data_IF_030984829802
#
_entry.id   IF_030984829802
#
_cell.length_a   1.000
_cell.length_b   1.000
_cell.length_c   1.000
_cell.angle_alpha   90.00
_cell.angle_beta   90.00
_cell.angle_gamma   90.00
#
_symmetry.space_group_name_H-M   'P 1'
#
loop_
_entity.id
_entity.type
_entity.pdbx_description
1 polymer ?
#
# COMPACT_ATOMS: atom_id res chain seq x y z
N UNK A 1 -5.02 -9.04 -25.92
CA UNK A 1 -4.97 -9.66 -24.72
C UNK A 1 -5.70 -8.95 -23.91
N UNK A 2 -6.21 -9.26 -23.48
CA UNK A 2 -7.27 -9.27 -22.00
C UNK A 2 -6.41 -9.49 -20.76
N UNK A 3 -5.75 -8.07 -20.63
CA UNK A 3 -4.86 -8.06 -19.34
C UNK A 3 -6.01 -8.07 -18.02
N UNK A 4 -6.20 -8.94 -17.00
CA UNK A 4 -7.04 -8.63 -16.01
C UNK A 4 -5.96 -7.87 -15.06
N UNK A 5 -6.41 -7.38 -14.02
CA UNK A 5 -6.18 -6.42 -13.07
C UNK A 5 -5.92 -7.39 -11.71
N UNK A 6 -4.48 -7.34 -11.30
CA UNK A 6 -4.35 -8.04 -10.21
C UNK A 6 -5.05 -7.94 -9.00
N UNK A 7 -5.47 -8.46 -8.55
CA UNK A 7 -6.12 -8.45 -7.11
C UNK A 7 -5.30 -9.03 -6.27
N UNK A 8 -5.15 -8.17 -5.29
CA UNK A 8 -4.57 -7.70 -3.62
C UNK A 8 -5.45 -8.44 -3.05
N UNK A 9 -5.05 -9.18 -2.65
CA UNK A 9 -5.96 -9.70 -0.81
C UNK A 9 -5.78 -8.45 -0.20
N UNK A 10 -6.78 -8.20 0.69
CA UNK A 10 -7.30 -6.71 1.32
C UNK A 10 -5.97 -6.77 2.35
N UNK A 11 -5.34 -7.54 2.16
CA UNK A 11 -3.74 -7.74 3.55
C UNK A 11 -2.72 -7.41 2.86
N UNK A 12 -2.18 -7.18 1.40
CA UNK A 12 -1.37 -7.82 0.82
C UNK A 12 -1.04 -9.05 0.31
N UNK A 13 0.30 -9.64 0.05
CA UNK A 13 0.44 -10.61 -0.68
C UNK A 13 1.24 -11.57 0.36
N UNK A 14 1.50 -11.33 1.73
CA UNK A 14 2.15 -12.39 2.68
C UNK A 14 1.23 -12.64 3.60
N UNK A 15 1.04 -13.49 4.02
CA UNK A 15 0.65 -14.14 5.24
C UNK A 15 0.66 -13.49 6.42
N UNK A 16 -1.14 -13.41 6.95
CA UNK A 16 -1.77 -12.32 7.57
C UNK A 16 -1.55 -12.56 9.08
N UNK A 17 -0.55 -13.76 9.53
CA UNK A 17 -1.09 -14.06 11.05
C UNK A 17 -0.72 -12.84 11.78
N UNK A 18 -1.05 -12.59 12.90
CA UNK A 18 -0.81 -11.11 13.93
C UNK A 18 0.15 -11.63 14.25
N UNK A 19 1.76 -10.77 14.64
CA UNK A 19 2.69 -11.09 15.13
C UNK A 19 2.74 -10.07 15.90
N UNK A 20 3.53 -10.42 17.61
CA UNK A 20 3.72 -9.51 18.39
C UNK A 20 5.36 -8.45 17.93
N UNK A 21 5.40 -7.42 18.22
CA UNK A 21 6.53 -6.31 18.11
C UNK A 21 7.74 -7.13 18.78
N UNK A 22 7.49 -7.66 20.18
CA UNK A 22 8.64 -8.21 21.05
C UNK A 22 8.86 -9.35 20.44
N UNK A 23 8.26 -10.17 19.68
CA UNK A 23 8.26 -11.77 18.65
C UNK A 23 9.70 -10.96 17.97
N UNK A 24 9.34 -10.15 16.91
CA UNK A 24 10.19 -9.48 16.15
C UNK A 24 11.59 -9.45 17.00
N UNK A 25 11.12 -8.10 17.55
CA UNK A 25 12.55 -8.06 18.59
C UNK A 25 13.65 -9.14 18.72
N UNK A 26 13.29 -9.86 19.18
CA UNK A 26 13.31 -11.30 19.86
C UNK A 26 14.48 -11.93 18.45
N UNK A 27 13.76 -12.20 17.70
CA UNK A 27 13.92 -13.18 16.71
C UNK A 27 15.18 -12.18 16.12
N UNK A 28 15.00 -10.87 15.87
CA UNK A 28 16.08 -9.74 15.00
C UNK A 28 17.29 -10.10 16.38
N UNK A 29 17.18 -10.21 17.57
CA UNK A 29 18.55 -10.17 18.63
C UNK A 29 19.28 -11.82 18.07
N UNK A 30 18.23 -12.39 18.56
CA UNK A 30 18.81 -14.24 17.88
C UNK A 30 19.85 -14.40 16.81
N UNK A 31 19.44 -13.17 15.94
CA UNK A 31 20.08 -13.73 14.41
C UNK A 31 20.99 -12.66 14.59
N UNK A 32 21.11 -11.49 15.33
CA UNK A 32 22.38 -11.17 15.59
C UNK A 32 23.60 -11.46 16.35
N UNK A 33 22.87 -12.14 17.56
CA UNK A 33 23.89 -12.94 18.47
C UNK A 33 24.42 -14.61 17.68
N UNK A 34 23.97 -15.00 16.91
CA UNK A 34 24.39 -16.10 16.33
C UNK A 34 24.53 -16.03 15.03
N UNK A 35 24.51 -14.66 14.62
CA UNK A 35 25.06 -14.03 12.82
C UNK A 35 24.24 -15.62 11.71
N UNK A 36 23.19 -15.73 12.53
CA UNK A 36 22.01 -16.40 11.60
C UNK A 36 20.61 -16.12 10.91
N UNK A 37 20.40 -16.24 9.84
CA UNK A 37 19.29 -15.71 9.15
C UNK A 37 18.04 -16.20 9.56
N UNK A 38 17.08 -15.68 10.07
CA UNK A 38 16.09 -16.20 10.43
C UNK A 38 14.70 -15.56 9.71
N UNK A 39 13.75 -16.35 9.45
CA UNK A 39 12.23 -15.85 8.32
C UNK A 39 11.32 -15.52 9.47
N UNK A 40 10.71 -14.63 9.66
CA UNK A 40 9.83 -14.13 10.07
C UNK A 40 8.65 -13.28 9.50
N UNK A 41 7.68 -12.87 10.12
CA UNK A 41 7.01 -12.30 9.84
C UNK A 41 7.07 -10.69 9.00
N UNK A 42 8.38 -10.00 9.20
CA UNK A 42 8.84 -8.74 8.80
C UNK A 42 9.77 -8.87 7.66
N UNK A 43 10.11 -10.26 7.79
CA UNK A 43 11.46 -10.04 6.11
C UNK A 43 11.33 -11.41 5.34
N UNK A 44 11.97 -11.78 4.37
CA UNK A 44 12.33 -13.05 3.70
C UNK A 44 10.57 -13.04 3.23
N UNK A 45 10.16 -14.35 3.05
CA UNK A 45 9.05 -14.32 2.63
C UNK A 45 7.65 -14.43 3.56
N UNK A 46 7.98 -13.96 4.53
CA UNK A 46 7.27 -13.93 5.79
C UNK A 46 7.49 -15.19 7.08
N UNK A 47 6.41 -14.95 7.44
CA UNK A 47 6.10 -16.62 8.66
C UNK A 47 5.61 -18.15 7.72
N UNK A 48 6.85 -19.19 7.96
CA UNK A 48 6.89 -20.31 7.43
C UNK A 48 5.36 -21.21 8.21
N UNK A 49 4.84 -21.83 7.22
CA UNK A 49 3.74 -22.92 7.74
C UNK A 49 4.77 -24.43 7.78
N UNK A 50 4.68 -25.18 9.36
CA UNK A 50 5.29 -26.58 8.72
C UNK A 50 3.99 -27.23 9.73
N UNK A 51 4.18 -27.97 8.92
CA UNK A 51 3.04 -29.50 9.10
C UNK A 51 1.49 -28.66 9.82
N UNK A 52 0.93 -27.73 8.89
CA UNK A 52 0.05 -26.52 9.08
C UNK A 52 0.08 -25.53 10.16
N UNK A 53 0.81 -25.15 10.90
CA UNK A 53 1.21 -24.47 12.10
C UNK A 53 2.58 -23.58 11.92
N UNK A 54 1.68 -22.19 11.24
CA UNK A 54 2.33 -21.05 11.48
C UNK A 54 3.52 -20.81 12.48
N UNK A 55 4.62 -20.57 12.17
CA UNK A 55 5.77 -20.66 13.14
C UNK A 55 6.30 -18.71 13.16
N UNK A 56 6.39 -18.53 14.58
CA UNK A 56 6.88 -17.02 14.24
C UNK A 56 8.48 -16.73 13.60
N UNK A 57 9.58 -17.90 13.82
CA UNK A 57 10.31 -17.56 13.07
C UNK A 57 11.16 -18.85 12.79
N UNK A 58 11.91 -19.10 11.35
CA UNK A 58 12.33 -20.17 10.21
C UNK A 58 13.62 -19.84 10.36
N UNK A 59 14.63 -20.71 10.67
CA UNK A 59 16.12 -20.90 10.34
C UNK A 59 16.44 -22.14 9.41
N UNK A 60 16.63 -21.87 8.44
CA UNK A 60 16.77 -23.16 7.29
C UNK A 60 18.01 -23.62 7.29
N UNK A 61 18.87 -23.05 7.33
CA UNK A 61 20.44 -23.51 7.83
C UNK A 61 20.44 -24.85 8.89
N UNK A 62 19.92 -24.21 9.85
CA UNK A 62 19.97 -25.18 11.39
C UNK A 62 18.95 -25.61 11.14
N UNK A 63 17.65 -26.31 10.59
CA UNK A 63 16.54 -26.33 10.70
C UNK A 63 15.74 -26.37 12.16
N UNK A 64 15.85 -24.74 12.52
CA UNK A 64 15.26 -24.29 13.49
C UNK A 64 14.40 -23.46 13.64
N UNK A 65 13.18 -23.73 14.40
CA UNK A 65 12.06 -23.29 14.69
C UNK A 65 12.12 -21.98 15.92
N UNK A 66 12.05 -21.06 16.16
CA UNK A 66 11.54 -19.68 17.01
C UNK A 66 10.39 -20.04 17.08
N UNK A 67 9.74 -19.80 18.49
CA UNK A 67 8.48 -19.42 19.13
C UNK A 67 8.30 -18.70 19.75
N UNK A 68 7.74 -17.68 19.46
CA UNK A 68 7.60 -16.47 20.95
C UNK A 68 6.23 -16.77 21.68
N UNK A 69 6.07 -16.63 22.74
CA UNK A 69 4.46 -17.24 23.73
C UNK A 69 4.42 -15.75 24.44
N UNK A 70 3.84 -15.32 23.69
CA UNK A 70 2.79 -14.20 24.73
C UNK A 70 2.06 -15.09 25.54
N UNK A 71 2.35 -14.14 26.85
CA UNK A 71 1.45 -15.20 27.98
C UNK A 71 0.54 -15.07 28.10
N UNK A 72 -0.27 -14.35 27.67
CA UNK A 72 -1.87 -14.04 27.73
C UNK A 72 -2.77 -14.90 26.44
N UNK A 73 -1.86 -14.87 25.61
CA UNK A 73 -2.50 -15.75 23.65
C UNK A 73 -1.58 -17.36 24.60
N UNK A 74 -1.04 -17.36 24.62
CA UNK A 74 -0.64 -19.34 24.93
C UNK A 74 -0.28 -20.22 26.40
N UNK A 75 -0.83 -19.35 27.47
CA UNK A 75 -1.64 -19.97 28.46
C UNK A 75 -0.59 -19.84 29.66
N UNK A 76 0.43 -19.03 30.01
CA UNK A 76 1.69 -19.14 30.96
C UNK A 76 1.40 -19.38 32.29
N UNK A 77 1.63 -20.42 32.62
CA UNK A 77 1.21 -20.50 34.10
C UNK A 77 1.92 -19.90 35.72
N UNK A 78 3.21 -19.50 34.94
CA UNK A 78 3.80 -18.57 36.19
C UNK A 78 3.04 -17.32 35.63
N UNK A 79 2.65 -16.92 35.16
CA UNK A 79 2.08 -15.58 34.92
C UNK A 79 0.53 -15.81 34.62
N UNK A 80 -0.13 -16.87 35.30
CA UNK A 80 -1.46 -16.92 35.05
C UNK A 80 -1.92 -17.84 36.02
N UNK A 81 -3.47 -17.81 36.87
CA UNK A 81 -3.33 -19.49 37.07
C UNK A 81 -4.77 -19.85 35.99
N UNK A 82 -3.88 -21.26 36.24
CA UNK A 82 -4.23 -22.44 35.13
C UNK A 82 -6.00 -22.68 34.75
N UNK A 83 -6.37 -22.25 36.02
CA UNK A 83 -8.57 -22.23 35.94
C UNK A 83 -9.06 -21.09 35.11
N UNK A 84 -8.35 -19.89 35.35
CA UNK A 84 -8.56 -18.45 34.52
C UNK A 84 -8.90 -18.73 32.96
N UNK A 85 -9.89 -18.07 32.74
CA UNK A 85 -10.66 -18.23 31.44
C UNK A 85 -10.41 -17.01 30.65
N UNK A 86 -9.46 -17.23 29.54
CA UNK A 86 -8.93 -16.17 28.49
C UNK A 86 -10.21 -15.29 27.96
N UNK A 87 -10.53 -14.33 28.22
CA UNK A 87 -12.04 -13.65 27.92
C UNK A 87 -11.99 -13.46 25.72
N UNK A 88 -10.47 -13.51 25.24
CA UNK A 88 -10.52 -13.60 23.78
C UNK A 88 -10.73 -14.88 23.03
N UNK A 89 -10.23 -15.78 23.42
CA UNK A 89 -10.23 -17.18 23.14
C UNK A 89 -11.21 -17.90 23.75
N UNK A 90 -12.04 -17.68 25.06
CA UNK A 90 -13.18 -18.18 25.71
C UNK A 90 -11.86 -19.77 26.01
N UNK A 91 -10.87 -19.91 26.47
CA UNK A 91 -10.02 -21.39 26.96
C UNK A 91 -9.52 -21.23 28.05
N UNK A 92 -9.41 -21.96 29.09
CA UNK A 92 -8.78 -22.12 30.56
C UNK A 92 -7.37 -21.48 29.94
N UNK A 93 -6.27 -20.66 30.71
CA UNK A 93 -4.95 -20.76 30.69
C UNK A 93 -4.22 -22.02 30.41
N UNK A 94 -4.72 -23.55 31.21
CA UNK A 94 -4.57 -24.39 31.57
C UNK A 94 -4.86 -24.62 30.13
N UNK A 95 -5.57 -24.72 29.25
CA UNK A 95 -6.17 -25.45 27.78
C UNK A 95 -5.38 -24.71 26.86
N UNK A 96 -4.73 -23.45 26.45
CA UNK A 96 -3.84 -22.77 26.04
C UNK A 96 -2.44 -23.41 26.42
N UNK A 97 -1.90 -23.30 27.87
CA UNK A 97 -0.61 -24.14 27.49
C UNK A 97 -0.49 -25.41 27.16
N UNK A 98 -1.50 -26.50 27.41
CA UNK A 98 -1.61 -27.67 26.56
C UNK A 98 -1.69 -27.53 24.81
N UNK A 99 -2.12 -26.86 24.10
CA UNK A 99 -2.06 -26.59 22.86
C UNK A 99 -0.75 -26.09 22.37
N UNK A 100 0.26 -25.40 23.40
CA UNK A 100 0.95 -24.31 22.96
C UNK A 100 2.19 -25.67 22.92
N UNK A 101 2.01 -25.99 24.01
CA UNK A 101 3.03 -27.54 24.30
C UNK A 101 2.86 -28.65 23.13
N UNK A 102 1.55 -28.95 23.26
CA UNK A 102 1.14 -29.73 21.66
C UNK A 102 1.85 -29.62 20.40
N UNK A 103 1.96 -27.97 20.52
CA UNK A 103 2.46 -27.66 19.58
C UNK A 103 3.44 -27.82 19.21
N UNK A 104 4.82 -27.65 20.06
CA UNK A 104 6.07 -27.69 20.41
C UNK A 104 6.04 -29.07 19.84
N UNK A 105 5.55 -29.89 20.12
CA UNK A 105 5.93 -31.33 20.55
C UNK A 105 5.56 -32.00 18.65
N UNK A 106 4.66 -31.41 18.48
CA UNK A 106 4.27 -31.91 16.93
C UNK A 106 5.62 -31.27 15.54
N UNK A 107 6.32 -30.33 15.92
CA UNK A 107 7.51 -29.35 15.33
C UNK A 107 8.54 -30.64 15.72
N UNK A 108 8.74 -30.73 16.61
CA UNK A 108 10.06 -31.78 16.96
C UNK A 108 9.81 -33.35 16.81
N UNK A 109 8.86 -33.40 17.15
CA UNK A 109 8.42 -34.84 16.20
C UNK A 109 8.57 -35.11 14.55
N UNK A 110 8.56 -33.91 14.37
CA UNK A 110 9.11 -33.85 12.49
C UNK A 110 10.15 -33.70 12.47
N UNK A 111 11.31 -33.68 13.22
CA UNK A 111 13.12 -33.54 13.19
C UNK A 111 13.57 -31.73 13.41
N UNK A 112 12.43 -31.23 13.68
CA UNK A 112 13.07 -29.77 14.20
C UNK A 112 13.67 -29.36 15.31
N UNK A 113 14.71 -28.70 15.42
CA UNK A 113 15.15 -27.97 16.83
C UNK A 113 13.82 -26.74 17.25
N UNK A 114 13.65 -26.77 18.00
CA UNK A 114 11.93 -25.63 18.28
C UNK A 114 13.24 -24.89 19.81
N UNK A 115 13.48 -23.49 19.52
CA UNK A 115 13.33 -22.76 20.59
C UNK A 115 12.68 -21.50 20.51
N UNK A 116 12.17 -21.72 22.51
CA UNK A 116 11.23 -20.83 22.66
C UNK A 116 11.64 -19.75 23.36
N UNK A 117 10.97 -18.52 23.16
CA UNK A 117 10.86 -17.45 24.05
C UNK A 117 9.26 -17.37 25.13
N UNK A 118 9.36 -17.12 26.00
CA UNK A 118 7.94 -16.57 26.64
C UNK A 118 8.29 -14.98 27.00
N UNK A 119 6.70 -14.50 26.49
CA UNK A 119 6.57 -12.46 26.58
C UNK A 119 7.58 -12.18 28.11
N UNK A 120 7.67 -13.14 29.18
CA UNK A 120 7.71 -12.20 30.43
C UNK A 120 9.06 -12.55 30.69
N UNK A 121 9.79 -13.69 30.12
CA UNK A 121 10.67 -13.77 30.20
C UNK A 121 12.15 -12.81 29.32
N UNK A 122 11.46 -12.59 28.25
CA UNK A 122 12.02 -11.50 27.12
C UNK A 122 11.77 -10.32 27.82
N UNK A 123 10.47 -9.45 28.70
CA UNK A 123 10.37 -8.56 29.03
C UNK A 123 11.36 -8.76 30.45
N UNK A 124 12.14 -9.69 31.58
CA UNK A 124 12.90 -9.22 32.00
C UNK A 124 14.16 -9.32 31.56
N UNK A 125 15.08 -10.08 29.75
CA UNK A 125 15.99 -9.78 29.74
C UNK A 125 16.28 -8.70 28.97
N UNK A 126 14.77 -7.46 28.33
CA UNK A 126 15.37 -6.10 28.50
C UNK A 126 15.36 -5.22 29.28
N UNK A 127 14.98 -5.83 30.48
CA UNK A 127 15.71 -5.33 31.99
C UNK A 127 16.80 -5.49 32.15
N UNK A 128 17.35 -6.43 32.20
CA UNK A 128 18.69 -6.90 32.80
C UNK A 128 19.77 -7.05 32.24
N UNK A 129 19.52 -7.15 30.44
CA UNK A 129 20.53 -7.23 29.35
C UNK A 129 21.08 -5.77 28.58
N UNK A 130 22.16 -5.06 29.12
CA UNK A 130 22.71 -4.13 28.77
C UNK A 130 22.71 -4.24 26.77
N UNK A 131 23.57 -5.23 26.62
CA UNK A 131 23.75 -5.10 25.15
C UNK A 131 22.75 -5.69 24.13
N UNK A 132 21.46 -6.20 24.63
CA UNK A 132 20.16 -6.30 23.89
C UNK A 132 19.06 -4.78 24.46
N UNK A 133 19.53 -3.87 25.33
CA UNK A 133 18.97 -2.68 25.22
C UNK A 133 19.91 -1.43 24.44
N UNK A 134 20.87 -1.65 24.06
CA UNK A 134 21.51 -1.26 23.24
C UNK A 134 21.24 -1.71 21.43
N UNK A 135 21.64 -2.95 21.35
CA UNK A 135 20.94 -3.42 20.22
C UNK A 135 19.50 -2.83 19.86
N UNK A 136 18.64 -2.92 20.70
CA UNK A 136 17.09 -2.48 20.06
C UNK A 136 16.74 -1.00 20.20
N UNK A 137 17.74 0.02 20.99
CA UNK A 137 17.63 1.16 20.25
C UNK A 137 17.68 1.59 19.50
N UNK A 138 18.84 0.56 18.42
CA UNK A 138 18.97 1.12 16.95
C UNK A 138 17.99 0.42 15.69
N UNK A 139 17.95 -0.80 16.67
CA UNK A 139 16.97 -1.53 15.64
C UNK A 139 15.72 -0.93 15.08
N UNK A 140 15.45 -0.68 13.82
CA UNK A 140 14.46 -0.57 13.33
C UNK A 140 13.73 -1.13 12.64
N UNK A 141 12.37 -1.20 13.27
CA UNK A 141 11.48 -2.12 12.53
C UNK A 141 10.22 -1.38 12.00
N UNK A 142 10.51 -2.22 10.56
CA UNK A 142 9.38 -1.37 9.63
C UNK A 142 8.28 -3.04 9.15
N UNK A 143 6.82 -2.39 9.15
CA UNK A 143 6.12 -3.40 9.13
C UNK A 143 5.91 -3.88 7.47
N UNK A 144 5.01 -4.11 6.98
CA UNK A 144 5.63 -4.97 5.67
C UNK A 144 4.75 -4.05 5.06
N UNK A 145 4.98 -3.72 3.99
CA UNK A 145 4.01 -2.93 3.02
C UNK A 145 2.81 -3.46 2.91
N UNK A 146 1.97 -2.22 2.93
CA UNK A 146 0.44 -1.91 2.55
C UNK A 146 0.28 -1.06 1.10
N UNK A 147 -0.12 -1.64 0.14
CA UNK A 147 -0.19 -0.93 -1.16
C UNK A 147 -1.05 0.65 -0.65
N UNK A 148 -1.93 0.20 0.25
CA UNK A 148 -3.15 1.59 0.54
C UNK A 148 -2.25 2.60 1.39
N UNK A 149 -1.04 2.59 1.68
CA UNK A 149 -0.60 3.90 2.20
C UNK A 149 -0.19 4.57 1.00
N UNK A 150 0.44 3.88 -0.39
CA UNK A 150 0.19 4.77 -1.52
C UNK A 150 -0.69 5.21 -2.14
N UNK A 151 -1.82 4.76 -1.47
CA UNK A 151 -3.26 5.38 -1.96
C UNK A 151 -3.32 7.02 -1.75
N UNK A 152 -3.02 8.08 -2.30
CA UNK A 152 -3.44 9.74 -1.97
C UNK A 152 -4.06 10.20 -2.68
N UNK A 153 -5.09 11.24 -2.00
CA UNK A 153 -5.79 12.17 -2.50
C UNK A 153 -5.25 13.50 -3.81
N UNK A 154 -6.21 14.22 -4.01
CA UNK A 154 -5.22 15.30 -4.65
C UNK A 154 -4.17 16.33 -4.48
N UNK A 155 -3.80 16.71 -4.69
CA UNK A 155 -2.01 18.05 -4.08
C UNK A 155 -3.24 19.56 -4.48
N UNK A 156 -3.21 20.00 -2.84
CA UNK A 156 -4.18 21.01 -2.22
C UNK A 156 -2.62 21.86 -1.57
N UNK A 157 -2.28 22.88 -2.12
CA UNK A 157 -1.43 23.66 -2.05
C UNK A 157 -1.15 25.16 -2.25
N UNK A 158 -1.58 25.58 -1.29
CA UNK A 158 -0.80 27.37 -1.02
C UNK A 158 0.43 27.68 -1.11
N UNK A 159 0.58 28.11 -2.07
CA UNK A 159 2.20 29.07 -2.05
C UNK A 159 2.26 29.92 -1.68
N UNK A 160 1.03 30.91 -2.07
CA UNK A 160 0.88 32.58 -1.21
C UNK A 160 -0.75 32.79 -1.57
N UNK A 161 -0.74 33.01 0.26
CA UNK A 161 -1.96 33.27 0.55
C UNK A 161 -2.42 34.51 -0.26
N UNK A 162 -1.84 35.34 -0.45
CA UNK A 162 -2.75 36.87 -0.54
C UNK A 162 -1.33 37.20 -2.21
N UNK A 163 -2.31 37.56 -3.03
CA UNK A 163 -1.66 37.87 -4.07
C UNK A 163 -2.57 39.66 -4.96
N UNK A 164 -1.80 40.64 -4.82
CA UNK A 164 -2.12 41.61 -5.27
C UNK A 164 -1.89 42.00 -7.17
N UNK A 165 -2.80 42.31 -7.89
CA UNK A 165 -2.49 42.34 -9.54
C UNK A 165 -3.29 41.10 -10.38
N UNK A 166 -3.11 41.37 -11.49
CA UNK A 166 -3.97 40.44 -12.59
C UNK A 166 -3.03 38.89 -12.24
N UNK A 167 -4.50 37.94 -12.19
CA UNK A 167 -3.87 36.38 -11.91
C UNK A 167 -4.54 35.84 -13.31
N UNK A 168 -4.25 34.67 -13.45
CA UNK A 168 -4.53 33.57 -14.60
C UNK A 168 -5.12 32.64 -13.89
N UNK A 169 -5.92 32.10 -14.13
CA UNK A 169 -6.45 30.41 -13.29
C UNK A 169 -6.72 29.58 -14.67
N UNK A 170 -5.55 28.36 -14.17
CA UNK A 170 -5.50 27.66 -14.95
C UNK A 170 -5.83 26.20 -14.62
N UNK A 171 -6.34 25.21 -15.84
CA UNK A 171 -7.47 24.31 -15.08
C UNK A 171 -7.34 22.85 -16.02
N UNK A 172 -7.09 21.80 -15.64
CA UNK A 172 -6.93 20.85 -15.98
C UNK A 172 -8.42 20.40 -16.41
N UNK A 173 -8.90 20.01 -17.70
CA UNK A 173 -10.53 19.51 -17.99
C UNK A 173 -10.23 17.90 -17.63
N UNK A 174 -10.64 17.67 -16.53
CA UNK A 174 -10.76 15.81 -16.55
C UNK A 174 -9.91 15.84 -16.31
N UNK A 175 -8.90 16.05 -15.34
CA UNK A 175 -7.57 15.54 -14.87
C UNK A 175 -7.59 14.27 -14.76
N UNK A 176 -8.38 13.32 -14.40
CA UNK A 176 -8.51 11.87 -13.21
C UNK A 176 -8.90 10.71 -14.96
N UNK A 177 -9.68 11.33 -15.61
CA UNK A 177 -10.19 10.27 -16.90
C UNK A 177 -9.15 11.05 -17.85
N UNK A 178 -8.40 11.97 -18.02
CA UNK A 178 -6.83 11.97 -18.92
C UNK A 178 -6.11 10.72 -18.21
N UNK A 179 -5.85 10.91 -17.00
CA UNK A 179 -4.43 10.13 -16.53
C UNK A 179 -4.82 8.39 -17.10
N UNK A 180 -6.33 8.15 -16.77
CA UNK A 180 -6.51 6.60 -16.99
C UNK A 180 -6.83 6.07 -18.55
N UNK A 181 -6.77 7.32 -19.21
CA UNK A 181 -6.59 7.07 -20.85
C UNK A 181 -5.46 7.23 -21.31
N UNK A 182 -4.08 7.80 -20.53
CA UNK A 182 -3.08 7.74 -21.37
C UNK A 182 -1.56 7.15 -20.14
N UNK A 183 -1.87 7.26 -18.46
CA UNK A 183 -0.97 6.46 -17.86
C UNK A 183 -0.60 5.34 -18.35
N UNK A 184 0.20 4.65 -17.46
CA UNK A 184 0.51 3.35 -17.67
C UNK A 184 -0.06 2.91 -15.97
N UNK A 185 -0.25 1.69 -16.30
CA UNK A 185 -1.07 1.02 -14.84
C UNK A 185 -0.36 -0.19 -14.27
N UNK A 186 -0.03 -0.66 -13.51
CA UNK A 186 0.12 -1.69 -13.04
C UNK A 186 -1.11 -3.04 -13.62
N UNK A 187 -0.75 -3.99 -14.08
CA UNK A 187 -1.56 -5.38 -14.20
C UNK A 187 -0.92 -6.94 -13.93
N UNK A 188 -1.91 -7.77 -13.83
CA UNK A 188 -1.28 -8.94 -13.28
C UNK A 188 -0.84 -8.72 -11.80
N UNK A 189 -0.01 -9.50 -11.16
CA UNK A 189 0.58 -9.66 -9.34
C UNK A 189 1.42 -9.02 -9.73
N UNK A 190 2.02 -8.49 -8.39
CA UNK A 190 3.87 -8.17 -8.07
C UNK A 190 4.30 -9.14 -7.86
N UNK A 191 5.25 -9.52 -8.33
CA UNK A 191 6.71 -9.79 -7.06
C UNK A 191 6.95 -9.06 -6.22
N UNK A 192 7.22 -9.74 -4.78
CA UNK A 192 7.14 -9.34 -3.47
C UNK A 192 8.64 -9.18 -3.20
N UNK A 193 9.09 -8.10 -3.41
CA UNK A 193 10.88 -8.24 -3.43
C UNK A 193 11.10 -7.67 -1.84
N UNK A 194 12.13 -7.77 -0.97
CA UNK A 194 12.89 -7.29 -0.05
C UNK A 194 14.42 -6.90 -0.42
N UNK A 195 14.38 -6.26 -0.83
CA UNK A 195 16.08 -5.72 -1.02
C UNK A 195 16.92 -5.61 -0.19
N UNK A 196 18.46 -5.55 -0.63
CA UNK A 196 19.62 -5.60 0.29
C UNK A 196 19.63 -4.68 1.12
N UNK A 197 19.97 -4.77 2.65
CA UNK A 197 20.24 -3.72 3.44
C UNK A 197 21.40 -3.23 2.66
N UNK A 198 20.61 -1.59 2.75
CA UNK A 198 21.34 -0.14 1.98
C UNK A 198 20.91 -0.36 0.68
N UNK A 199 20.11 -1.31 0.14
CA UNK A 199 19.64 -0.82 -1.32
C UNK A 199 18.97 0.40 -1.55
N UNK A 200 19.23 1.40 -2.49
CA UNK A 200 18.65 2.43 -2.37
C UNK A 200 18.38 2.84 -3.95
N UNK A 201 18.30 2.08 -5.41
CA UNK A 201 18.53 2.03 -6.63
C UNK A 201 16.72 1.54 -6.85
N UNK A 202 16.01 2.81 -7.14
CA UNK A 202 14.75 2.37 -7.66
C UNK A 202 14.45 2.69 -9.34
N UNK A 203 15.83 2.94 -10.32
CA UNK A 203 15.16 2.98 -11.59
C UNK A 203 14.56 1.31 -12.20
N UNK A 204 14.96 0.30 -11.32
CA UNK A 204 14.60 -0.95 -12.06
C UNK A 204 13.06 -1.49 -11.46
N UNK A 205 12.78 -0.70 -10.74
CA UNK A 205 11.20 -0.82 -9.79
C UNK A 205 10.04 -0.34 -10.71
N UNK A 206 9.01 -1.00 -11.12
CA UNK A 206 7.16 -0.42 -11.12
C UNK A 206 6.57 -0.97 -10.00
N UNK A 207 5.92 -0.50 -9.14
CA UNK A 207 4.63 -0.44 -8.86
C UNK A 207 4.76 0.03 -7.34
N UNK A 208 4.08 -0.59 -6.03
CA UNK A 208 4.89 0.36 -5.26
C UNK A 208 6.09 -0.25 -3.83
N UNK A 209 6.81 0.98 -3.42
CA UNK A 209 7.66 1.19 -3.04
C UNK A 209 7.90 1.52 -1.31
N UNK A 210 8.09 0.30 -0.49
CA UNK A 210 8.20 0.72 0.91
C UNK A 210 9.10 1.30 1.30
N UNK A 211 9.64 3.00 1.64
CA UNK A 211 11.36 3.00 2.08
C UNK A 211 11.04 4.12 2.87
N UNK A 212 12.44 4.16 3.10
CA UNK A 212 12.52 5.81 3.70
C UNK A 212 13.89 6.95 3.10
N UNK A 213 12.97 7.85 2.62
CA UNK A 213 13.96 8.93 1.96
C UNK A 213 14.64 10.49 2.44
N UNK A 214 15.17 10.42 1.59
CA UNK A 214 15.97 11.74 2.19
C UNK A 214 15.30 12.51 1.03
N UNK A 215 14.56 13.90 0.86
CA UNK A 215 13.73 14.28 -0.10
C UNK A 215 14.78 15.03 -0.73
N UNK A 216 15.09 15.36 -1.72
CA UNK A 216 15.69 16.36 -2.46
C UNK A 216 15.12 17.83 -2.30
N UNK A 217 16.21 18.64 -1.95
CA UNK A 217 16.20 20.12 -1.57
C UNK A 217 15.28 21.09 -3.35
N UNK A 218 16.03 20.79 -4.21
CA UNK A 218 15.94 21.21 -5.44
C UNK A 218 14.75 21.56 -5.85
N UNK A 219 13.44 21.07 -5.07
CA UNK A 219 12.59 20.80 -6.51
C UNK A 219 11.51 22.31 -5.45
N UNK A 220 11.57 22.75 -7.03
CA UNK A 220 10.41 23.80 -7.14
C UNK A 220 8.96 23.62 -6.31
N UNK A 221 8.68 22.10 -6.29
CA UNK A 221 7.16 21.97 -6.08
C UNK A 221 7.90 20.55 -5.29
N UNK A 222 7.57 20.18 -3.88
CA UNK A 222 7.99 18.79 -3.21
C UNK A 222 7.06 17.91 -3.85
N UNK A 223 7.49 16.66 -4.21
CA UNK A 223 6.79 15.20 -4.64
C UNK A 223 6.26 14.26 -4.15
N UNK A 224 7.00 14.41 -2.73
CA UNK A 224 5.91 13.06 -2.45
C UNK A 224 4.95 13.48 -1.16
N UNK A 225 4.24 12.86 -1.39
CA UNK A 225 2.93 13.02 -0.08
C UNK A 225 3.31 12.39 0.96
N UNK A 226 2.93 13.38 2.06
CA UNK A 226 3.60 12.80 3.43
C UNK A 226 1.90 13.19 4.51
N UNK A 227 1.55 12.28 5.01
CA UNK A 227 0.15 12.25 6.17
C UNK A 227 0.91 12.50 7.54
N UNK A 228 0.39 13.69 8.12
CA UNK A 228 0.78 13.83 9.31
C UNK A 228 -0.01 15.05 9.73
N UNK A 229 -0.50 14.57 10.86
CA UNK A 229 -1.36 15.02 11.71
C UNK A 229 -2.64 15.33 11.04
N UNK A 230 -3.04 14.28 10.41
CA UNK A 230 -4.30 14.12 10.08
C UNK A 230 -4.76 14.84 8.51
N UNK A 231 -3.52 15.74 7.98
CA UNK A 231 -3.13 16.17 6.71
C UNK A 231 -2.28 15.72 5.73
N UNK A 232 -2.85 15.92 4.47
CA UNK A 232 -1.72 15.36 3.03
C UNK A 232 -1.01 16.47 2.98
N UNK A 233 0.06 16.35 3.24
CA UNK A 233 1.39 17.68 3.25
C UNK A 233 2.36 16.87 1.76
N UNK A 234 3.41 17.87 1.27
CA UNK A 234 3.95 17.54 0.42
C UNK A 234 5.12 18.21 1.43
N UNK A 235 6.00 18.03 2.01
CA UNK A 235 7.06 18.40 3.11
C UNK A 235 8.03 17.64 2.48
N UNK A 236 9.61 18.53 2.61
CA UNK A 236 11.29 18.63 2.61
C UNK A 236 11.89 17.78 3.72
N UNK A 237 11.19 17.75 4.75
CA UNK A 237 11.87 16.73 6.30
C UNK A 237 10.56 16.67 6.92
N UNK A 238 10.55 15.44 7.40
CA UNK A 238 9.48 15.32 8.74
C UNK A 238 9.21 15.87 9.55
N UNK A 239 10.31 16.39 10.22
CA UNK A 239 10.21 17.00 11.57
C UNK A 239 9.75 18.33 11.75
N UNK A 240 9.98 18.94 10.44
CA UNK A 240 9.65 20.39 10.03
C UNK A 240 7.94 20.32 10.30
N UNK A 241 7.44 19.17 9.18
CA UNK A 241 5.88 19.00 9.66
C UNK A 241 5.37 18.27 10.47
N UNK A 242 5.77 17.76 11.17
CA UNK A 242 5.38 17.26 12.86
C UNK A 242 5.27 18.41 13.58
N UNK A 243 6.28 19.14 13.90
CA UNK A 243 6.33 20.00 14.56
C UNK A 243 5.60 22.06 13.90
N UNK A 244 5.14 21.49 12.94
CA UNK A 244 4.81 22.68 12.34
C UNK A 244 6.03 23.80 12.40
N UNK A 245 7.09 23.52 12.19
CA UNK A 245 8.31 24.49 11.71
C UNK A 245 8.13 25.56 10.72
N UNK A 246 8.06 26.97 11.01
CA UNK A 246 8.02 28.01 10.08
C UNK A 246 9.10 28.84 10.13
N UNK A 247 10.19 28.16 10.82
CA UNK A 247 12.34 28.97 10.18
C UNK A 247 12.82 28.32 9.40
N UNK A 248 13.91 28.50 8.18
CA UNK A 248 14.93 27.62 8.08
C UNK A 248 14.82 26.58 8.20
N UNK A 249 14.67 25.30 7.64
CA UNK A 249 15.29 23.70 8.61
C UNK A 249 16.79 23.67 8.62
N UNK A 250 17.54 23.29 9.37
CA UNK A 250 18.68 23.47 10.02
C UNK A 250 18.59 21.36 10.59
N UNK A 251 17.54 20.61 9.76
CA UNK A 251 17.40 19.59 10.85
C UNK A 251 18.22 18.80 9.93
N UNK A 252 19.02 17.29 10.39
CA UNK A 252 20.06 16.12 9.85
C UNK A 252 19.41 15.51 8.63
N UNK A 253 19.71 15.21 7.88
CA UNK A 253 19.42 14.34 7.10
C UNK A 253 18.66 13.13 7.47
N UNK A 254 18.99 12.43 8.74
CA UNK A 254 17.86 11.73 9.36
C UNK A 254 16.38 11.66 10.03
N UNK A 255 16.37 13.42 10.72
CA UNK A 255 15.41 13.80 10.95
C UNK A 255 14.28 14.40 9.49
N UNK A 256 15.15 14.45 8.56
CA UNK A 256 14.37 15.31 7.57
C UNK A 256 13.52 13.92 6.95
N UNK A 257 14.71 12.63 6.61
CA UNK A 257 14.17 11.96 6.07
C UNK A 257 12.86 11.22 6.52
N UNK A 258 11.69 11.22 5.36
CA UNK A 258 10.57 10.58 5.26
C UNK A 258 10.37 8.97 5.15
N UNK A 259 9.54 8.63 6.03
CA UNK A 259 9.32 6.91 5.94
C UNK A 259 7.92 6.64 5.92
N UNK A 260 7.79 5.91 4.69
CA UNK A 260 6.22 5.91 3.72
C UNK A 260 6.07 5.02 2.81
N UNK A 261 4.98 4.73 1.91
CA UNK A 261 4.96 3.73 1.29
C UNK A 261 4.43 4.79 -0.26
N UNK A 262 5.23 4.75 -1.36
CA UNK A 262 5.03 5.85 -2.35
C UNK A 262 4.29 4.66 -3.85
N UNK A 263 4.26 4.97 -4.74
CA UNK A 263 5.08 4.62 -6.13
C UNK A 263 5.91 4.82 -6.73
N UNK A 264 6.42 4.16 -7.49
CA UNK A 264 8.19 4.00 -7.61
C UNK A 264 8.49 5.21 -8.61
N UNK A 265 7.48 5.90 -9.47
CA UNK A 265 7.60 6.49 -10.32
C UNK A 265 7.59 7.97 -9.92
N UNK A 266 6.97 8.39 -8.49
CA UNK A 266 7.23 9.57 -8.02
C UNK A 266 8.70 9.36 -7.58
N UNK A 267 9.15 8.42 -6.38
CA UNK A 267 10.00 8.66 -6.23
C UNK A 267 11.67 8.44 -6.70
N UNK A 268 11.15 7.80 -8.32
CA UNK A 268 12.43 8.45 -9.36
C UNK A 268 12.62 9.93 -9.52
N UNK A 269 11.37 11.02 -9.27
CA UNK A 269 11.67 12.29 -9.41
C UNK A 269 12.00 12.67 -8.15
N UNK A 270 11.73 12.02 -6.98
CA UNK A 270 11.71 13.18 -5.26
C UNK A 270 13.30 12.93 -4.59
N UNK A 271 13.95 11.74 -5.05
CA UNK A 271 14.52 10.66 -4.23
C UNK A 271 16.03 11.39 -4.21
N UNK A 272 16.88 12.14 -3.42
CA UNK A 272 18.48 12.33 -3.34
C UNK A 272 18.85 11.02 -3.08
N UNK A 273 18.44 10.62 -1.72
CA UNK A 273 18.92 8.92 -0.96
C UNK A 273 17.71 8.49 -0.75
N UNK A 274 17.45 7.21 -1.04
CA UNK A 274 16.45 6.15 -0.60
C UNK A 274 17.01 4.93 0.06
N UNK A 275 16.24 4.39 1.05
CA UNK A 275 16.45 2.94 1.69
C UNK A 275 15.39 2.29 2.00
N UNK A 276 15.58 1.42 0.63
CA UNK A 276 13.64 0.25 0.35
C UNK A 276 14.28 -0.97 1.17
N UNK A 277 13.08 -0.81 1.83
CA UNK A 277 12.62 -1.81 2.87
C UNK A 277 11.87 -2.85 2.39
N UNK A 278 10.98 -2.70 0.88
CA UNK A 278 9.79 -3.74 0.71
C UNK A 278 9.43 -3.32 -0.81
N UNK A 279 9.82 -3.95 -2.21
CA UNK A 279 9.26 -3.59 -3.63
C UNK A 279 7.73 -4.35 -3.74
N UNK A 280 7.04 -4.03 -4.02
CA UNK A 280 5.68 -4.67 -4.92
C UNK A 280 6.18 -4.38 -6.10
N UNK A 281 7.35 -5.48 -6.96
CA UNK A 281 7.35 -4.78 -8.72
C UNK A 281 6.36 -5.90 -9.27
N UNK A 282 6.16 -4.83 -10.64
CA UNK A 282 4.95 -5.21 -11.70
C UNK A 282 5.90 -5.77 -13.00
N UNK A 283 5.90 -7.10 -13.19
CA UNK A 283 6.61 -6.82 -14.47
C UNK A 283 5.70 -6.05 -15.70
N UNK A 284 4.20 -6.58 -15.65
CA UNK A 284 3.59 -6.30 -16.44
C UNK A 284 2.92 -4.98 -16.48
N UNK A 285 2.62 -4.19 -17.28
CA UNK A 285 1.85 -2.66 -17.16
C UNK A 285 1.31 -2.68 -18.62
N UNK A 286 -0.05 -1.69 -18.23
CA UNK A 286 -0.83 -1.49 -18.88
C UNK A 286 -0.64 0.23 -19.48
N UNK A 287 -1.39 0.87 -20.66
CA UNK A 287 -1.74 1.96 -21.00
C UNK A 287 -3.31 2.09 -21.74
N UNK A 288 -3.71 0.67 -21.74
CA UNK A 288 -5.21 1.10 -22.57
C UNK A 288 -6.09 0.05 -21.53
N UNK A 289 -5.62 -0.02 -20.34
CA UNK A 289 -6.55 -0.54 -19.44
C UNK A 289 -7.97 0.17 -18.95
N UNK A 290 -8.32 1.64 -19.29
CA UNK A 290 -9.49 1.88 -18.87
C UNK A 290 -9.49 2.65 -20.53
N UNK A 291 -8.50 2.61 -21.12
CA UNK A 291 -9.13 3.72 -22.51
C UNK A 291 -10.04 3.53 -22.99
N UNK A 292 -10.46 2.42 -23.31
CA UNK A 292 -12.04 1.75 -23.84
C UNK A 292 -13.40 2.49 -23.45
N UNK A 293 -13.15 2.69 -21.73
CA UNK A 293 -14.19 3.07 -21.02
C UNK A 293 -13.96 4.85 -21.28
N UNK A 294 -13.11 5.33 -20.84
CA UNK A 294 -12.99 6.61 -21.17
C UNK A 294 -13.51 6.99 -22.71
N UNK A 295 -12.80 6.27 -23.67
CA UNK A 295 -13.02 6.47 -24.95
C UNK A 295 -14.38 6.70 -25.04
N UNK A 296 -15.56 6.01 -24.80
CA UNK A 296 -16.47 6.11 -24.46
C UNK A 296 -17.44 6.92 -23.94
N UNK A 297 -17.10 7.14 -22.48
CA UNK A 297 -17.87 8.23 -21.91
C UNK A 297 -17.57 9.46 -22.49
N UNK A 298 -15.66 9.77 -23.12
CA UNK A 298 -15.66 11.20 -23.54
C UNK A 298 -16.62 10.95 -25.20
N UNK A 299 -16.90 10.45 -25.38
CA UNK A 299 -17.50 10.38 -27.10
C UNK A 299 -18.71 10.84 -26.46
N UNK A 300 -19.38 10.16 -25.60
CA UNK A 300 -20.80 10.35 -25.24
C UNK A 300 -20.89 12.14 -24.68
N UNK A 301 -19.91 12.39 -23.74
CA UNK A 301 -20.20 13.82 -23.15
C UNK A 301 -19.84 14.61 -23.84
N UNK A 302 -19.04 14.61 -25.46
CA UNK A 302 -18.91 15.46 -26.63
C UNK A 302 -19.63 15.68 -27.32
N UNK A 303 -20.45 14.68 -27.81
CA UNK A 303 -21.83 15.06 -28.58
C UNK A 303 -22.79 15.65 -27.79
N UNK A 304 -22.72 15.05 -26.79
CA UNK A 304 -24.10 15.98 -25.63
C UNK A 304 -23.59 17.36 -25.43
N UNK A 305 -22.48 17.65 -25.22
CA UNK A 305 -22.40 19.18 -25.44
C UNK A 305 -22.49 19.83 -26.13
N UNK A 306 -23.18 19.43 -27.76
CA UNK A 306 -23.14 20.57 -28.69
C UNK A 306 -21.92 20.91 -29.38
N UNK A 307 -22.22 21.41 -30.49
CA UNK A 307 -21.21 21.96 -30.68
C UNK A 307 -20.08 23.25 -30.62
N UNK A 308 -19.20 23.78 -30.72
CA UNK A 308 -18.24 24.44 -30.03
C UNK A 308 -18.66 25.64 -31.11
N UNK A 309 -18.43 27.32 -30.17
CA UNK A 309 -19.23 27.96 -30.43
C UNK A 309 -18.60 28.86 -31.28
N UNK A 310 -17.11 28.09 -31.92
CA UNK A 310 -16.38 28.29 -33.12
C UNK A 310 -17.15 27.66 -34.41
N UNK A 311 -17.47 26.39 -34.21
CA UNK A 311 -18.00 25.80 -35.28
C UNK A 311 -18.97 26.32 -36.07
N UNK A 312 -19.40 27.28 -36.33
CA UNK A 312 -20.07 27.72 -37.06
C UNK A 312 -20.46 27.42 -38.38
N UNK A 313 -19.44 27.10 -39.45
CA UNK A 313 -19.67 26.60 -40.74
C UNK A 313 -18.97 25.12 -40.93
N UNK A 314 -19.82 24.67 -41.88
CA UNK A 314 -19.31 22.96 -42.56
C UNK A 314 -17.61 22.67 -42.33
N UNK A 315 -16.75 23.48 -42.65
CA UNK A 315 -15.40 23.71 -42.94
C UNK A 315 -14.88 23.47 -41.03
N UNK A 316 -15.62 24.16 -40.34
CA UNK A 316 -15.10 24.51 -38.91
C UNK A 316 -15.67 22.98 -38.46
N UNK A 317 -16.65 22.35 -38.79
CA UNK A 317 -17.65 21.25 -37.89
C UNK A 317 -16.32 20.04 -38.30
N UNK A 318 -16.08 19.93 -39.73
CA UNK A 318 -15.05 18.69 -40.23
C UNK A 318 -13.94 19.06 -39.93
N UNK A 319 -13.20 20.11 -39.24
CA UNK A 319 -12.10 20.22 -38.93
C UNK A 319 -12.37 20.02 -37.26
N UNK A 320 -13.43 20.12 -36.18
CA UNK A 320 -13.08 20.13 -35.26
C UNK A 320 -13.17 18.65 -35.03
N UNK A 321 -14.52 17.48 -35.70
CA UNK A 321 -14.50 16.24 -35.70
C UNK A 321 -12.47 15.63 -36.25
N UNK A 322 -12.38 16.04 -37.27
CA UNK A 322 -10.88 15.82 -37.76
C UNK A 322 -10.13 15.85 -36.62
N UNK A 323 -9.85 17.05 -35.93
CA UNK A 323 -9.06 17.46 -34.86
C UNK A 323 -9.89 16.14 -33.41
N UNK A 324 -10.69 16.04 -33.18
CA UNK A 324 -11.24 15.67 -32.30
C UNK A 324 -10.36 13.86 -32.55
N UNK A 325 -10.56 13.13 -33.59
CA UNK A 325 -10.25 11.95 -34.19
C UNK A 325 -9.19 11.78 -33.81
N UNK A 326 -7.68 12.90 -34.12
CA UNK A 326 -6.46 13.02 -34.39
C UNK A 326 -5.90 13.15 -33.35
N UNK A 327 -6.18 13.66 -32.30
CA UNK A 327 -5.69 14.21 -30.68
C UNK A 327 -6.64 13.11 -29.42
N UNK A 328 -7.68 12.56 -29.69
CA UNK A 328 -8.28 12.03 -28.75
C UNK A 328 -8.56 10.04 -29.15
N UNK A 329 -8.53 10.60 -30.78
CA UNK A 329 -8.35 8.62 -31.25
C UNK A 329 -9.87 8.10 -30.96
N UNK A 330 -10.80 9.54 -30.89
CA UNK A 330 -12.57 9.64 -30.74
C UNK A 330 -12.88 9.68 -31.95
N UNK A 331 -13.53 8.85 -32.68
CA UNK A 331 -14.38 9.30 -33.94
C UNK A 331 -15.75 9.91 -33.14
N UNK A 332 -16.53 10.90 -33.44
CA UNK A 332 -17.30 11.89 -32.93
C UNK A 332 -18.72 11.10 -34.28
N UNK A 333 -20.15 11.02 -33.78
CA UNK A 333 -20.70 11.57 -34.68
C UNK A 333 -21.67 12.53 -34.99
N UNK A 334 -22.02 13.34 -35.89
CA UNK A 334 -22.47 14.93 -36.44
C UNK A 334 -23.79 14.75 -36.22
N UNK A 335 -24.55 13.80 -36.44
CA UNK A 335 -25.79 13.60 -36.35
C UNK A 335 -26.14 13.64 -34.38
N UNK A 336 -25.34 13.02 -33.60
CA UNK A 336 -25.63 13.22 -32.51
C UNK A 336 -24.73 14.59 -31.55
N UNK A 337 -24.43 14.97 -32.27
CA UNK A 337 -23.51 16.27 -31.46
C UNK A 337 -25.14 17.46 -31.32
N UNK A 338 -25.73 17.28 -30.43
CA UNK A 338 -26.40 18.13 -29.89
C UNK A 338 -26.68 18.20 -28.06
N UNK A 339 -26.68 19.67 -27.84
CA UNK A 339 -26.86 19.83 -26.53
C UNK A 339 -27.74 19.15 -25.75
N UNK A 340 -27.87 18.51 -24.96
CA UNK A 340 -28.05 17.54 -23.97
C UNK A 340 -27.29 17.71 -22.26
N UNK A 341 -28.19 18.58 -21.71
CA UNK A 341 -27.55 18.92 -20.13
C UNK A 341 -27.42 17.31 -19.15
N UNK A 342 -28.92 16.66 -19.38
CA UNK A 342 -29.08 15.63 -18.77
C UNK A 342 -28.15 14.03 -19.28
N UNK A 343 -27.69 13.89 -20.48
CA UNK A 343 -26.53 13.12 -21.20
C UNK A 343 -25.20 13.32 -21.06
N UNK A 344 -25.39 14.81 -20.77
CA UNK A 344 -23.47 15.15 -20.19
C UNK A 344 -23.73 14.87 -18.91
N UNK A 345 -24.42 15.09 -18.31
CA UNK A 345 -23.89 15.36 -16.53
C UNK A 345 -24.05 13.86 -16.16
N UNK A 346 -24.76 12.68 -17.12
CA UNK A 346 -24.65 11.08 -16.64
C UNK A 346 -23.07 11.02 -17.22
N UNK A 347 -22.48 11.11 -18.36
CA UNK A 347 -21.71 11.06 -18.95
C UNK A 347 -20.24 11.52 -18.40
N UNK A 348 -20.25 12.88 -18.40
CA UNK A 348 -19.44 13.49 -16.63
C UNK A 348 -19.17 12.60 -15.54
N UNK A 349 -20.49 11.86 -14.95
CA UNK A 349 -20.21 11.51 -13.88
C UNK A 349 -19.33 10.06 -13.94
N UNK A 350 -19.78 9.70 -15.38
CA UNK A 350 -19.36 7.98 -15.17
C UNK A 350 -17.83 8.12 -15.18
N UNK A 351 -17.07 9.10 -16.35
CA UNK A 351 -15.72 9.14 -15.98
C UNK A 351 -15.08 9.77 -14.52
N UNK A 352 -15.93 10.86 -14.18
CA UNK A 352 -15.24 10.92 -12.37
C UNK A 352 -15.28 10.09 -11.22
N UNK A 353 -16.61 9.50 -11.57
CA UNK A 353 -16.54 8.39 -10.56
C UNK A 353 -15.90 7.37 -10.71
N UNK A 354 -15.41 6.82 -11.88
CA UNK A 354 -15.14 5.38 -12.08
C UNK A 354 -13.49 5.06 -11.24
N UNK A 355 -12.95 6.16 -11.14
CA UNK A 355 -11.91 5.63 -10.40
C UNK A 355 -11.68 5.51 -8.66
N UNK A 356 -13.24 6.51 -8.32
CA UNK A 356 -13.60 7.23 -6.94
C UNK A 356 -13.47 5.09 -6.56
N UNK A 357 -14.36 4.68 -6.91
CA UNK A 357 -15.01 3.20 -7.26
C UNK A 357 -14.09 2.62 -7.12
N UNK A 358 -12.93 2.17 -7.50
CA UNK A 358 -11.80 1.41 -7.38
C UNK A 358 -11.27 1.60 -5.61
N UNK A 359 -11.60 2.57 -5.01
CA UNK A 359 -11.18 2.46 -3.88
C UNK A 359 -12.29 2.11 -3.03
N UNK A 360 -13.16 1.89 -3.25
CA UNK A 360 -14.35 1.40 -2.45
C UNK A 360 -13.78 0.06 -1.32
N UNK A 361 -14.05 0.17 -0.67
CA UNK A 361 -13.70 -1.04 0.71
C UNK A 361 -15.06 -1.91 -0.01
N UNK A 362 -14.35 -3.55 -0.40
CA UNK A 362 -14.66 -4.68 -0.40
C UNK A 362 -15.50 -4.96 0.86
N UNK A 363 -15.65 -4.21 1.99
CA UNK A 363 -16.77 -4.24 2.94
C UNK A 363 -18.30 -3.62 2.90
N UNK A 364 -18.33 -3.06 1.83
CA UNK A 364 -19.88 -2.72 1.51
C UNK A 364 -20.27 -2.99 -0.35
N UNK A 365 -19.66 -3.85 -1.04
CA UNK A 365 -20.39 -4.57 -2.39
C UNK A 365 -21.17 -5.84 -1.50
N UNK A 366 -22.29 -5.30 -1.02
CA UNK A 366 -23.14 -6.32 -1.14
C UNK A 366 -24.05 -6.53 -2.17
N UNK A 367 -23.33 -6.72 -3.30
CA UNK A 367 -24.58 -6.66 -4.65
C UNK A 367 -24.44 -8.33 -5.15
N UNK A 368 -25.23 -8.98 -4.62
CA UNK A 368 -25.33 -10.11 -4.98
C UNK A 368 -26.62 -9.98 -5.98
N UNK A 369 -26.56 -10.02 -7.51
CA UNK A 369 -27.67 -10.56 -8.34
C UNK A 369 -27.65 -11.79 -8.69
N UNK A 370 -28.02 -12.77 -8.21
CA UNK A 370 -28.46 -14.33 -8.30
C UNK A 370 -29.40 -14.03 -8.99
N UNK A 371 -29.65 -14.75 -10.25
CA UNK A 371 -31.06 -14.89 -11.08
C UNK A 371 -32.02 -15.93 -10.25
N UNK A 372 -31.30 -16.76 -9.51
CA UNK A 372 -32.04 -18.51 -9.22
C UNK A 372 -31.74 -17.90 -7.28
N UNK A 373 -33.44 -18.09 -6.48
CA UNK A 373 -33.42 -17.78 -5.46
C UNK A 373 -32.81 -19.03 -4.43
N UNK A 374 -31.66 -19.16 -4.41
CA UNK A 374 -31.06 -20.25 -3.25
C UNK A 374 -29.95 -19.78 -2.55
N UNK A 375 -30.15 -18.89 -1.23
CA UNK A 375 -29.14 -18.89 -0.25
C UNK A 375 -28.30 -19.74 -0.25
N UNK A 376 -26.43 -19.55 -0.36
CA UNK A 376 -25.21 -19.95 0.11
C UNK A 376 -24.71 -18.91 0.60
N UNK A 377 -24.42 -18.90 1.82
CA UNK A 377 -23.21 -18.71 2.33
C UNK A 377 -21.68 -18.70 1.67
N UNK A 378 -21.48 -18.08 0.63
CA UNK A 378 -20.05 -18.22 0.36
C UNK A 378 -19.48 -17.24 1.14
N UNK A 379 -17.92 -17.33 1.40
CA UNK A 379 -17.15 -16.06 1.96
C UNK A 379 -16.42 -15.37 0.61
N UNK A 380 -16.90 -14.35 0.29
CA UNK A 380 -16.66 -12.89 -0.77
C UNK A 380 -15.19 -12.81 -0.34
N UNK A 381 -14.32 -13.51 -0.70
CA UNK A 381 -12.79 -13.16 -0.56
C UNK A 381 -12.58 -11.66 -1.05
N UNK A 382 -12.17 -10.73 0.15
CA UNK A 382 -11.98 -9.77 -0.13
C UNK A 382 -10.86 -9.27 -1.05
N UNK A 383 -10.82 -8.90 -2.08
CA UNK A 383 -9.86 -7.98 -3.15
C UNK A 383 -10.06 -6.57 -3.48
N UNK A 384 -8.97 -5.99 -3.55
CA UNK A 384 -8.69 -5.01 -4.08
C UNK A 384 -7.84 -4.81 -5.55
N UNK A 385 -8.21 -3.88 -6.25
CA UNK A 385 -7.56 -3.23 -7.84
C UNK A 385 -6.20 -2.49 -7.01
N UNK A 386 -4.53 -3.22 -7.16
CA UNK A 386 -3.55 -2.43 -7.29
C UNK A 386 -3.27 -0.97 -8.45
N UNK A 387 -4.39 -0.25 -8.52
CA UNK A 387 -4.02 0.83 -9.39
C UNK A 387 -3.89 1.56 -8.80
N UNK A 388 -2.55 2.34 -9.16
CA UNK A 388 -2.05 3.71 -8.39
C UNK A 388 -2.46 4.23 -10.49
N UNK A 389 -1.95 5.86 -10.31
CA UNK A 389 -1.71 6.46 -11.40
C UNK A 389 -0.68 7.08 -11.69
#
# INVERSE_FOLDING_TARGET
>A
MNGETGLATFNGYINTTNFSRDSIRWLEWVAHQESITICHALNGVGEVKVGGISVDGFCQSTRTIYQFHGCFFHGCLQCFNPDVVNPVTSYTMKLLNDKTRENTEKLQRQGFTVVEMWEHDFKAEKKNNADLKSFLSTLEICDRLNPRDAFFGGRTNAVKLYHEGPSKYIDFTSLYPYCNKYSRYPVGHPEVLIPAVGETDIEGYFGNVKCRVLPSKGLLHPVLPYRCKDKLMFPLCRTCSETLQQTPCNHTPELRSLTGTWVSEELKVAVEKGYLYEVYHFKESSVTLFKSYIDLFLKIKQEASGWPAECVISDDKERYLASYLEVEGIQLDPSQIQFNPGRRAVAKLALNSFWGRLRIYSSQMMISVDCNGIRRKDFCHRTLPLIFS
#
